data_IF_593306169792
#
_entry.id   IF_593306169792
#
_cell.length_a   1.000
_cell.length_b   1.000
_cell.length_c   1.000
_cell.angle_alpha   90.00
_cell.angle_beta   90.00
_cell.angle_gamma   90.00
#
_symmetry.space_group_name_H-M   'P 1'
#
loop_
_entity.id
_entity.type
_entity.pdbx_description
1 polymer ?
#
# COMPACT_ATOMS: atom_id res chain seq x y z
N UNK A 1 -5.75 -14.35 18.51
CA UNK A 1 -4.18 -13.91 17.65
C UNK A 1 -4.00 -12.69 17.96
N UNK A 2 -2.67 -12.58 17.86
CA UNK A 2 -2.03 -11.47 18.66
C UNK A 2 -1.90 -10.12 17.69
N UNK A 3 -1.87 -8.95 18.32
CA UNK A 3 -2.53 -8.09 17.47
C UNK A 3 -0.91 -7.27 16.81
N UNK A 4 0.33 -7.24 17.41
CA UNK A 4 1.36 -7.94 16.93
C UNK A 4 2.34 -8.48 16.02
N UNK A 5 1.50 -9.45 16.03
CA UNK A 5 1.85 -11.08 14.66
C UNK A 5 0.80 -10.22 13.63
N UNK A 6 -0.49 -10.02 13.97
CA UNK A 6 -1.34 -9.61 12.66
C UNK A 6 -0.54 -8.66 11.71
N UNK A 7 -0.65 -7.50 12.83
CA UNK A 7 0.51 -6.25 12.13
C UNK A 7 1.75 -6.45 11.21
N UNK A 8 2.90 -7.63 11.49
CA UNK A 8 4.10 -8.23 10.63
C UNK A 8 3.30 -8.84 9.84
N UNK A 9 2.18 -9.65 9.91
CA UNK A 9 2.01 -10.11 8.66
C UNK A 9 1.01 -8.91 7.63
N UNK A 10 0.13 -8.21 8.24
CA UNK A 10 0.05 -7.30 7.28
C UNK A 10 0.93 -6.29 6.50
N UNK A 11 1.93 -6.00 7.00
CA UNK A 11 3.37 -5.06 6.65
C UNK A 11 3.93 -6.39 5.63
N UNK A 12 4.21 -7.52 6.19
CA UNK A 12 4.66 -8.77 4.90
C UNK A 12 3.99 -8.23 3.31
N UNK A 13 2.64 -8.54 3.52
CA UNK A 13 2.09 -8.41 2.71
C UNK A 13 2.01 -7.51 1.66
N UNK A 14 1.90 -6.22 2.31
CA UNK A 14 2.11 -4.81 1.63
C UNK A 14 3.27 -4.53 1.20
N UNK A 15 4.09 -5.03 1.62
CA UNK A 15 5.95 -5.08 0.82
C UNK A 15 5.76 -5.93 -0.38
N UNK A 16 5.75 -6.99 -0.01
CA UNK A 16 5.62 -7.67 -0.68
C UNK A 16 4.64 -7.54 -2.33
N UNK A 17 3.30 -7.20 -2.22
CA UNK A 17 2.58 -6.18 -3.14
C UNK A 17 2.61 -5.24 -3.75
N UNK A 18 3.71 -3.93 -2.85
CA UNK A 18 3.75 -2.41 -3.29
C UNK A 18 5.44 -3.68 -4.39
N UNK A 19 6.05 -4.23 -3.67
CA UNK A 19 7.38 -4.58 -4.42
C UNK A 19 7.18 -5.13 -5.64
N UNK A 20 6.50 -6.69 -6.18
CA UNK A 20 5.52 -6.85 -6.82
C UNK A 20 5.29 -6.43 -8.09
N UNK A 21 4.59 -5.43 -7.85
CA UNK A 21 4.46 -4.16 -8.46
C UNK A 21 5.24 -3.55 -9.31
N UNK A 22 6.06 -3.14 -8.40
CA UNK A 22 7.25 -2.38 -8.87
C UNK A 22 8.13 -3.19 -9.84
N UNK A 23 8.47 -4.47 -9.41
CA UNK A 23 9.02 -5.18 -10.26
C UNK A 23 8.82 -5.31 -11.57
N UNK A 24 7.67 -5.86 -11.56
CA UNK A 24 6.51 -6.05 -13.14
C UNK A 24 6.81 -4.78 -13.98
N UNK A 25 6.74 -3.27 -12.93
CA UNK A 25 6.95 -2.50 -13.98
C UNK A 25 8.19 -2.26 -14.59
N UNK A 26 9.63 -2.87 -13.60
CA UNK A 26 10.67 -2.59 -14.34
C UNK A 26 11.19 -3.67 -15.29
N UNK A 27 10.50 -4.78 -15.30
CA UNK A 27 11.39 -6.45 -15.48
C UNK A 27 10.11 -6.74 -16.84
N UNK A 28 8.96 -6.61 -16.56
CA UNK A 28 7.84 -7.40 -17.74
C UNK A 28 7.54 -6.51 -18.71
N UNK A 29 9.06 -5.30 -19.40
CA UNK A 29 8.43 -5.38 -20.74
C UNK A 29 8.35 -6.14 -21.88
N UNK A 30 8.14 -7.77 -21.75
CA UNK A 30 8.83 -9.03 -22.13
C UNK A 30 7.54 -10.04 -21.72
N UNK A 31 7.07 -10.15 -20.54
CA UNK A 31 6.28 -11.44 -20.14
C UNK A 31 4.68 -10.95 -19.38
N UNK A 32 3.94 -11.85 -19.97
CA UNK A 32 2.51 -11.21 -19.27
C UNK A 32 2.43 -11.58 -17.77
N UNK A 33 2.43 -10.52 -17.09
CA UNK A 33 1.90 -10.45 -15.77
C UNK A 33 0.79 -11.33 -15.25
N UNK A 34 1.03 -12.17 -14.24
CA UNK A 34 -0.19 -12.75 -13.75
C UNK A 34 -1.75 -12.12 -13.26
N UNK A 35 -1.80 -11.47 -14.07
CA UNK A 35 -3.04 -10.36 -13.73
C UNK A 35 -4.65 -10.54 -13.65
N UNK A 36 -4.78 -10.54 -12.83
CA UNK A 36 -6.27 -11.74 -12.56
C UNK A 36 -7.99 -11.54 -13.35
N UNK A 37 -7.45 -9.91 -13.14
CA UNK A 37 -8.25 -8.98 -14.38
C UNK A 37 -8.03 -7.88 -15.68
N UNK A 38 -6.66 -8.97 -15.92
CA UNK A 38 -6.15 -7.96 -16.78
C UNK A 38 -5.96 -6.21 -16.08
N UNK A 39 -5.78 -5.96 -15.60
CA UNK A 39 -5.85 -4.70 -14.63
C UNK A 39 -4.82 -4.61 -13.87
N UNK A 40 -4.14 -4.55 -13.52
CA UNK A 40 -2.69 -4.24 -12.24
C UNK A 40 -2.34 -2.61 -11.90
N UNK A 41 -3.04 -1.73 -12.86
CA UNK A 41 -2.39 -0.45 -12.70
C UNK A 41 -3.40 0.45 -12.83
N UNK A 42 -3.67 1.41 -12.22
CA UNK A 42 -4.54 2.56 -12.66
C UNK A 42 -4.11 2.96 -13.41
N UNK A 43 -4.85 3.17 -14.97
CA UNK A 43 -4.97 3.64 -16.33
C UNK A 43 -4.92 5.50 -16.08
N UNK A 44 -4.37 6.04 -16.73
CA UNK A 44 -4.38 7.74 -17.03
C UNK A 44 -3.88 8.35 -15.66
N UNK A 45 -3.09 7.92 -14.98
CA UNK A 45 -2.45 8.82 -14.11
C UNK A 45 -1.30 10.05 -14.60
N UNK A 46 -1.51 11.64 -14.03
CA UNK A 46 -0.74 12.33 -14.23
C UNK A 46 1.26 11.95 -14.44
N UNK A 47 0.86 10.94 -13.81
CA UNK A 47 2.46 10.51 -13.14
C UNK A 47 2.75 8.71 -13.79
N UNK A 48 3.73 8.60 -13.99
CA UNK A 48 4.24 7.34 -14.00
C UNK A 48 3.97 6.12 -13.27
N UNK A 49 3.39 5.15 -13.78
CA UNK A 49 2.68 4.55 -12.88
C UNK A 49 3.25 3.58 -11.93
N UNK A 50 4.83 3.38 -11.76
CA UNK A 50 5.50 2.82 -10.76
C UNK A 50 5.32 3.97 -9.82
N UNK A 51 5.34 5.14 -9.64
CA UNK A 51 5.29 5.82 -8.37
C UNK A 51 4.42 5.55 -7.55
N UNK A 52 3.18 5.14 -7.74
CA UNK A 52 1.79 4.73 -6.78
C UNK A 52 3.12 3.39 -5.67
N UNK A 53 3.51 2.00 -6.34
CA UNK A 53 3.93 1.24 -5.93
C UNK A 53 4.92 1.54 -5.35
N UNK A 54 6.16 2.56 -5.23
CA UNK A 54 7.05 2.82 -5.15
C UNK A 54 6.31 3.49 -3.75
N UNK A 55 5.70 4.54 -4.00
CA UNK A 55 5.27 5.35 -2.40
C UNK A 55 4.73 4.42 -1.39
N UNK A 56 3.80 3.46 -1.84
CA UNK A 56 3.17 2.49 -0.99
C UNK A 56 4.47 1.37 -0.29
N UNK A 57 5.27 1.15 -1.20
CA UNK A 57 6.50 0.45 -0.95
C UNK A 57 7.59 1.45 0.65
N UNK A 58 7.52 2.66 0.03
CA UNK A 58 7.74 3.23 1.15
C UNK A 58 7.00 3.77 2.73
N UNK A 59 5.81 3.76 2.23
CA UNK A 59 5.10 3.84 3.33
C UNK A 59 4.47 2.48 4.21
N UNK A 60 4.91 1.22 3.75
CA UNK A 60 4.80 0.30 4.39
C UNK A 60 5.93 -0.14 5.40
N UNK A 61 7.67 0.18 4.57
CA UNK A 61 8.86 0.19 5.14
C UNK A 61 9.01 1.18 6.22
N UNK A 62 8.55 2.57 5.75
CA UNK A 62 8.44 3.59 7.08
C UNK A 62 7.69 3.52 8.16
N UNK A 63 6.25 2.52 7.76
CA UNK A 63 5.31 2.66 8.96
C UNK A 63 5.58 1.15 10.04
N UNK A 64 6.69 -0.33 9.42
CA UNK A 64 7.13 -1.02 10.19
C UNK A 64 8.34 -0.44 11.07
N UNK A 65 9.42 0.41 10.01
CA UNK A 65 10.16 1.08 11.18
C UNK A 65 10.09 2.02 12.52
N UNK A 66 8.82 2.82 11.92
CA UNK A 66 8.39 3.62 13.10
C UNK A 66 7.65 2.99 14.27
N UNK A 67 6.80 1.81 14.17
CA UNK A 67 5.78 0.43 14.68
C UNK A 67 6.86 -0.33 15.97
N UNK A 68 7.78 -0.91 15.06
CA UNK A 68 8.78 -1.35 15.92
C UNK A 68 9.77 -0.67 16.78
N UNK A 69 10.53 0.11 16.00
CA UNK A 69 11.93 0.91 16.77
C UNK A 69 11.11 2.17 17.83
N UNK A 70 9.69 1.79 17.61
CA UNK A 70 8.92 2.94 19.16
C UNK A 70 9.64 4.60 18.47
N UNK A 71 9.52 4.59 16.99
CA UNK A 71 9.81 6.33 17.22
C UNK A 71 8.98 7.10 17.18
N UNK A 72 9.33 9.03 17.77
CA UNK A 72 8.43 9.57 17.75
C UNK A 72 6.99 9.77 17.36
N UNK A 73 6.56 9.74 18.48
CA UNK A 73 4.54 10.01 18.02
C UNK A 73 4.13 10.56 17.14
N UNK A 74 4.84 11.66 17.15
CA UNK A 74 4.63 12.55 16.03
C UNK A 74 4.74 12.09 14.67
N UNK A 75 5.89 11.41 14.04
CA UNK A 75 6.17 10.72 13.03
C UNK A 75 5.11 9.41 12.29
N UNK A 76 4.18 9.07 14.10
CA UNK A 76 3.30 8.25 13.71
C UNK A 76 2.21 8.41 13.33
N UNK A 77 1.77 9.29 14.00
CA UNK A 77 0.39 10.13 13.38
C UNK A 77 0.64 10.82 11.97
N UNK A 78 1.77 11.53 11.56
CA UNK A 78 2.05 11.78 10.05
C UNK A 78 2.11 10.17 8.99
N UNK A 79 2.20 9.56 9.49
CA UNK A 79 2.21 7.91 8.77
C UNK A 79 0.71 7.73 8.89
N UNK A 80 0.44 7.13 10.18
CA UNK A 80 -1.26 7.52 9.93
C UNK A 80 -2.20 8.53 9.36
N UNK A 81 -1.54 9.69 8.90
CA UNK A 81 -2.66 10.43 7.99
C UNK A 81 -2.41 10.22 6.74
N UNK A 82 -1.01 9.95 6.44
CA UNK A 82 -1.02 9.72 4.79
C UNK A 82 -1.56 8.75 4.54
N UNK A 83 -1.44 7.56 5.42
CA UNK A 83 -2.02 6.30 4.98
C UNK A 83 -3.70 6.56 4.34
N UNK A 84 -4.49 6.92 5.63
CA UNK A 84 -5.58 7.49 5.42
C UNK A 84 -5.74 8.60 4.00
N UNK A 85 -5.25 9.50 3.82
CA UNK A 85 -5.67 10.07 2.62
C UNK A 85 -4.98 9.79 1.98
N UNK A 86 -4.21 8.99 1.18
CA UNK A 86 -3.64 8.20 0.34
C UNK A 86 -4.85 6.88 -0.06
N UNK A 87 -5.34 6.16 1.06
CA UNK A 87 -6.10 5.42 0.76
C UNK A 87 -7.37 5.75 -0.02
N UNK A 88 -8.04 7.01 0.95
CA UNK A 88 -9.11 7.31 0.57
C UNK A 88 -9.07 8.30 -1.27
N UNK A 89 -7.99 8.64 -1.30
CA UNK A 89 -7.67 9.46 -2.52
C UNK A 89 -7.68 8.49 -4.09
N UNK A 90 -6.84 7.67 -3.38
CA UNK A 90 -6.98 6.69 -4.54
C UNK A 90 -8.18 5.67 -5.04
N UNK A 91 -9.05 4.90 -3.65
CA UNK A 91 -9.89 4.74 -4.01
C UNK A 91 -11.20 5.53 -4.68
N UNK A 92 -10.92 6.95 -4.22
CA UNK A 92 -12.20 7.94 -4.93
C UNK A 92 -11.83 7.48 -6.27
N UNK A 93 -10.68 7.80 -6.74
CA UNK A 93 -10.07 7.88 -7.82
C UNK A 93 -10.40 6.82 -9.30
N UNK A 94 -10.05 6.02 -8.46
CA UNK A 94 -10.50 4.24 -9.44
C UNK A 94 -11.85 4.19 -9.17
N UNK A 95 -12.90 4.35 -8.57
CA UNK A 95 -14.29 4.76 -8.49
C UNK A 95 -14.75 5.64 -9.71
N UNK A 96 -13.92 6.87 -9.70
CA UNK A 96 -14.41 7.46 -10.31
C UNK A 96 -13.98 7.31 -12.11
N UNK A 97 -12.92 6.85 -12.11
CA UNK A 97 -12.77 5.98 -13.68
C UNK A 97 -13.01 4.73 -13.42
N UNK A 98 -14.08 4.53 -12.82
CA UNK A 98 -15.00 3.25 -13.19
C UNK A 98 -13.76 1.89 -13.36
N UNK A 99 -12.63 2.20 -12.54
CA UNK A 99 -11.86 0.96 -12.65
C UNK A 99 -11.11 0.07 -11.35
N UNK A 100 -10.87 -1.00 -11.74
CA UNK A 100 -10.92 -2.33 -10.41
C UNK A 100 -9.35 -2.90 -10.39
N UNK A 101 -8.57 -2.37 -9.82
CA UNK A 101 -7.27 -2.93 -9.11
C UNK A 101 -7.02 -3.96 -8.07
N UNK A 102 -7.32 -5.11 -8.35
CA UNK A 102 -7.37 -5.86 -6.94
C UNK A 102 -5.96 -5.87 -6.26
N UNK A 103 -4.41 -5.69 -6.78
CA UNK A 103 -3.75 -5.52 -5.85
C UNK A 103 -3.64 -4.17 -5.10
N UNK A 104 -4.36 -3.11 -5.51
CA UNK A 104 -4.46 -1.58 -5.01
C UNK A 104 -5.16 -1.86 -3.99
N UNK A 105 -6.64 -2.42 -4.08
CA UNK A 105 -7.38 -2.43 -3.44
C UNK A 105 -7.01 -3.48 -2.19
N UNK A 106 -6.47 -4.46 -1.73
CA UNK A 106 -5.37 -5.15 -1.09
C UNK A 106 -4.74 -4.28 -0.06
N UNK A 107 -3.68 -3.65 -1.23
CA UNK A 107 -2.90 -2.52 -0.54
C UNK A 107 -3.60 -1.46 0.61
N UNK A 108 -4.43 -0.70 0.31
CA UNK A 108 -5.75 0.11 0.44
C UNK A 108 -6.35 -0.56 1.79
N UNK A 109 -6.83 -1.88 1.79
CA UNK A 109 -7.23 -2.76 3.03
C UNK A 109 -5.89 -2.94 3.82
N UNK A 110 -4.75 -3.26 3.72
CA UNK A 110 -4.13 -3.71 4.53
C UNK A 110 -3.17 -2.49 4.91
N UNK A 111 -3.20 -1.42 4.36
CA UNK A 111 -2.41 -0.07 5.16
C UNK A 111 -3.97 0.57 6.19
N UNK A 112 -5.15 0.72 5.87
CA UNK A 112 -5.95 1.04 6.88
C UNK A 112 -6.48 0.09 7.86
N UNK A 113 -5.97 -1.40 7.54
CA UNK A 113 -6.36 -2.14 9.00
C UNK A 113 -5.04 -1.80 10.16
N UNK A 114 -3.64 -1.91 9.16
CA UNK A 114 -2.25 -1.02 9.77
C UNK A 114 -2.67 0.41 10.89
N UNK A 115 -3.86 0.86 10.13
CA UNK A 115 -3.79 2.31 10.88
C UNK A 115 -4.39 2.16 12.51
N UNK A 116 -5.47 1.17 12.10
CA UNK A 116 -6.38 0.91 12.75
C UNK A 116 -5.58 0.02 13.92
N UNK A 117 -4.78 -0.58 13.77
CA UNK A 117 -4.18 -1.49 14.74
C UNK A 117 -3.10 -0.41 15.40
N UNK A 118 -2.33 0.18 14.38
CA UNK A 118 -1.81 1.04 15.48
C UNK A 118 -2.16 1.86 15.96
N UNK A 119 -3.51 2.88 16.24
CA UNK A 119 -4.54 3.42 16.97
C UNK A 119 -5.12 3.03 17.99
N UNK A 120 -5.19 1.57 18.32
CA UNK A 120 -5.01 0.67 19.16
C UNK A 120 -3.77 0.10 20.42
N UNK A 121 -2.52 0.76 19.98
CA UNK A 121 -1.20 -0.16 20.08
C UNK A 121 -0.45 0.85 20.80
N UNK A 122 -1.18 2.31 20.45
CA UNK A 122 -0.57 3.49 21.54
C UNK A 122 -1.65 4.07 21.96
#
# INVERSE_FOLDING_TARGET
MNLKFLSALLFSIGILDSSYLLYEHYLLLFSLPYCPVNSCEIPELPFPSFILPLFGLLWFLAGASLFYLRIRNSLLRLWQISGVVGALSLFTYSVLISYFCPYCYLAHACGLILVLISLKLT
#
